data_IF_775166942047
#
_entry.id   IF_775166942047
#
_cell.length_a   1.000
_cell.length_b   1.000
_cell.length_c   1.000
_cell.angle_alpha   90.00
_cell.angle_beta   90.00
_cell.angle_gamma   90.00
#
_symmetry.space_group_name_H-M   'P 1'
#
loop_
_entity.id
_entity.type
_entity.pdbx_description
1 polymer ?
#
# COMPACT_ATOMS: atom_id res chain seq x y z
N UNK A 1 3.01 -27.72 15.59
CA UNK A 1 3.49 -26.75 14.89
C UNK A 1 3.44 -25.40 15.13
N UNK A 2 4.36 -24.32 14.83
CA UNK A 2 3.98 -23.51 15.26
C UNK A 2 3.81 -22.44 14.09
N UNK A 3 2.61 -22.20 13.81
CA UNK A 3 2.31 -21.28 13.13
C UNK A 3 2.84 -19.58 13.12
N UNK A 4 3.30 -18.79 12.02
CA UNK A 4 3.33 -17.17 12.76
C UNK A 4 2.34 -16.60 11.74
N UNK A 5 2.20 -15.44 12.14
CA UNK A 5 1.55 -14.67 11.38
C UNK A 5 1.97 -12.95 10.76
N UNK A 6 1.39 -11.93 9.74
CA UNK A 6 1.75 -11.08 9.47
C UNK A 6 0.64 -10.19 8.78
N UNK A 7 0.93 -9.22 9.30
CA UNK A 7 0.02 -8.08 8.10
C UNK A 7 0.62 -6.97 7.43
N UNK A 8 0.15 -6.27 6.21
CA UNK A 8 0.86 -5.11 5.95
C UNK A 8 -0.40 -4.70 5.54
N UNK A 9 -0.24 -3.02 5.33
CA UNK A 9 -1.03 -2.17 4.41
C UNK A 9 -1.13 -2.19 3.23
N UNK A 10 -1.81 -2.11 2.36
CA UNK A 10 -1.97 -1.04 1.15
C UNK A 10 -2.15 0.55 1.10
N UNK A 11 -1.91 0.97 0.13
CA UNK A 11 -1.76 2.51 -0.44
C UNK A 11 -2.77 2.40 -1.18
N UNK A 12 -3.30 4.20 -1.74
CA UNK A 12 -3.55 4.08 -3.08
C UNK A 12 -3.02 5.30 -3.63
N UNK A 13 -1.80 4.88 -4.47
CA UNK A 13 -0.66 5.95 -4.98
C UNK A 13 0.05 6.65 -4.07
N UNK A 14 0.72 7.48 -4.92
CA UNK A 14 1.43 8.46 -4.18
C UNK A 14 0.84 10.22 -3.94
N UNK A 15 1.09 10.87 -3.01
CA UNK A 15 0.87 12.06 -3.30
C UNK A 15 2.13 12.92 -3.37
N UNK A 16 3.40 12.43 -3.31
CA UNK A 16 4.66 12.73 -3.95
C UNK A 16 6.04 12.15 -4.37
N UNK A 17 5.91 12.01 -5.22
CA UNK A 17 6.93 10.91 -6.06
C UNK A 17 8.01 11.79 -6.83
N UNK A 18 9.31 11.66 -6.90
CA UNK A 18 10.31 11.97 -7.72
C UNK A 18 11.47 11.97 -6.59
N UNK A 19 12.63 12.86 -7.63
CA UNK A 19 14.00 12.84 -6.98
C UNK A 19 14.04 14.08 -5.91
N UNK A 20 15.07 13.86 -5.08
CA UNK A 20 15.03 14.64 -4.06
C UNK A 20 16.78 14.62 -3.31
N UNK A 21 16.72 15.86 -2.75
CA UNK A 21 18.53 15.47 -2.20
C UNK A 21 17.94 14.98 -0.71
N UNK A 22 18.89 14.57 -0.07
CA UNK A 22 19.72 13.82 0.84
C UNK A 22 20.05 14.39 1.47
N UNK A 23 20.21 14.37 3.19
CA UNK A 23 21.22 15.57 4.09
C UNK A 23 22.30 15.24 3.67
N UNK A 24 23.19 14.39 2.81
CA UNK A 24 24.40 14.57 2.24
C UNK A 24 24.43 15.84 0.83
N UNK A 25 23.30 15.90 0.22
CA UNK A 25 23.17 16.88 -0.69
C UNK A 25 23.38 15.24 -2.30
N UNK A 26 22.91 14.24 -2.32
CA UNK A 26 22.93 13.26 -3.13
C UNK A 26 21.76 13.20 -3.76
N UNK A 27 21.38 12.80 -4.92
CA UNK A 27 20.30 12.85 -5.44
C UNK A 27 19.13 11.39 -5.01
N UNK A 28 18.25 11.13 -4.69
CA UNK A 28 17.51 10.38 -4.07
C UNK A 28 16.42 9.91 -4.67
N UNK A 29 15.34 9.11 -5.67
CA UNK A 29 14.22 8.76 -5.49
C UNK A 29 13.20 8.55 -3.77
N UNK A 30 12.50 9.45 -4.46
CA UNK A 30 11.66 9.21 -3.05
C UNK A 30 10.64 9.75 -3.27
N UNK A 31 9.22 9.29 -2.85
CA UNK A 31 8.02 9.13 -2.80
C UNK A 31 6.83 9.06 -1.10
N UNK A 32 6.02 9.36 -1.06
CA UNK A 32 5.25 9.64 -0.26
C UNK A 32 4.02 9.03 -0.17
N UNK A 33 3.78 7.89 -0.13
CA UNK A 33 2.38 6.74 -0.46
C UNK A 33 1.26 7.59 0.68
N UNK A 34 0.16 6.91 -0.18
CA UNK A 34 -1.19 7.83 0.65
C UNK A 34 -1.63 6.17 1.06
N UNK A 35 -1.65 6.00 2.51
CA UNK A 35 -1.80 4.46 3.36
C UNK A 35 -3.82 4.45 3.34
N UNK A 36 -3.62 3.24 3.22
CA UNK A 36 -5.41 2.83 3.17
C UNK A 36 -5.68 2.27 4.21
N UNK A 37 -6.69 2.67 5.29
CA UNK A 37 -6.94 1.64 6.49
C UNK A 37 -7.51 0.73 6.00
N UNK A 38 -7.08 -0.50 7.05
CA UNK A 38 -8.62 -1.72 6.81
C UNK A 38 -8.08 -2.81 5.50
N UNK A 39 -7.05 -2.08 3.82
CA UNK A 39 -6.97 -3.01 3.16
C UNK A 39 -5.36 -3.10 3.46
N UNK A 40 -5.02 -4.50 2.95
CA UNK A 40 -3.76 -4.83 3.11
C UNK A 40 -4.12 -6.83 2.87
N UNK A 41 -2.57 -6.89 2.82
CA UNK A 41 -2.11 -8.81 2.94
C UNK A 41 -2.05 -9.15 4.52
N UNK A 42 -2.60 -10.30 4.94
CA UNK A 42 -2.38 -11.40 5.59
C UNK A 42 -1.74 -12.18 5.42
N UNK A 43 -0.71 -12.67 6.13
CA UNK A 43 -0.02 -13.81 5.77
C UNK A 43 0.44 -15.24 7.00
N UNK A 44 0.07 -15.90 6.75
CA UNK A 44 0.52 -17.20 7.50
C UNK A 44 1.67 -18.08 7.18
N UNK A 45 3.00 -18.22 8.19
CA UNK A 45 3.82 -18.86 7.69
C UNK A 45 3.72 -20.51 9.02
N UNK A 46 3.50 -21.38 8.04
CA UNK A 46 3.63 -22.89 8.96
C UNK A 46 4.98 -23.48 8.71
N UNK A 47 5.72 -23.53 9.82
CA UNK A 47 7.09 -24.33 9.84
C UNK A 47 6.95 -25.83 9.21
N UNK A 48 7.88 -26.25 8.60
CA UNK A 48 7.68 -27.72 8.14
C UNK A 48 9.72 -27.96 8.74
N UNK A 49 9.73 -28.77 10.31
CA UNK A 49 10.70 -29.31 10.21
C UNK A 49 11.39 -30.56 9.02
N UNK A 50 12.45 -30.25 9.17
CA UNK A 50 13.01 -31.44 7.97
C UNK A 50 13.06 -31.18 6.76
N UNK A 51 12.68 -29.92 5.95
CA UNK A 51 13.11 -28.70 4.94
C UNK A 51 13.39 -27.47 5.46
N UNK A 52 14.15 -26.99 4.30
CA UNK A 52 14.52 -25.84 4.15
C UNK A 52 13.86 -25.15 3.10
N UNK A 53 13.45 -25.57 2.25
CA UNK A 53 12.46 -25.25 1.43
C UNK A 53 10.73 -24.41 1.87
N UNK A 54 10.84 -23.14 1.09
CA UNK A 54 9.82 -22.16 1.28
C UNK A 54 9.10 -22.99 0.12
N UNK A 55 7.49 -22.63 0.38
CA UNK A 55 6.53 -22.55 -0.76
C UNK A 55 5.44 -21.66 -0.17
N UNK A 56 4.66 -20.90 -1.41
CA UNK A 56 3.93 -19.94 -1.20
C UNK A 56 2.98 -20.31 -2.01
N UNK A 57 2.07 -19.93 -0.99
CA UNK A 57 -0.22 -19.86 -1.89
C UNK A 57 -0.65 -18.60 -1.82
N UNK A 58 -0.83 -17.88 -2.64
CA UNK A 58 -0.73 -18.67 -4.22
C UNK A 58 0.66 -18.40 -5.09
N UNK A 59 0.84 -19.32 -6.14
CA UNK A 59 2.56 -19.57 -6.48
C UNK A 59 2.85 -18.82 -7.13
N UNK A 60 2.19 -17.54 -7.77
CA UNK A 60 2.38 -16.41 -8.26
C UNK A 60 3.34 -15.62 -7.75
N UNK A 61 2.88 -15.47 -6.63
CA UNK A 61 3.79 -14.76 -5.25
C UNK A 61 5.42 -14.60 -5.25
N UNK A 62 6.09 -14.93 -6.41
CA UNK A 62 7.08 -14.84 -5.99
C UNK A 62 8.12 -13.97 -5.43
N UNK A 63 7.76 -12.38 -5.06
CA UNK A 63 8.54 -11.53 -4.40
C UNK A 63 8.23 -11.99 -3.23
N UNK A 64 7.00 -12.48 -2.56
CA UNK A 64 6.16 -12.85 -1.40
C UNK A 64 7.58 -13.88 -0.82
N UNK A 65 7.89 -14.52 -2.03
CA UNK A 65 8.42 -15.78 -1.79
C UNK A 65 9.98 -15.81 -0.86
N UNK A 66 10.64 -14.93 -2.14
CA UNK A 66 11.85 -14.63 -2.19
C UNK A 66 12.08 -14.12 -0.16
N UNK A 67 11.14 -12.88 -0.04
CA UNK A 67 11.31 -12.12 1.14
C UNK A 67 10.96 -13.04 2.63
N UNK A 68 10.39 -13.93 2.12
CA UNK A 68 10.09 -15.45 3.18
C UNK A 68 11.59 -16.19 3.04
N UNK A 69 12.38 -16.19 1.96
CA UNK A 69 13.55 -16.94 2.30
C UNK A 69 14.64 -15.85 2.85
N UNK A 70 14.30 -14.74 2.75
CA UNK A 70 15.48 -13.64 3.06
C UNK A 70 15.10 -13.95 4.59
N UNK A 71 13.98 -13.70 5.28
CA UNK A 71 13.65 -13.43 6.68
C UNK A 71 13.82 -14.86 7.02
N UNK A 72 14.13 -15.75 6.54
CA UNK A 72 14.93 -17.09 7.34
C UNK A 72 16.12 -16.84 7.62
N UNK A 73 16.81 -16.27 6.51
CA UNK A 73 18.30 -15.86 6.46
C UNK A 73 18.58 -14.79 7.87
N UNK A 74 17.36 -13.90 7.76
CA UNK A 74 17.73 -13.11 8.79
C UNK A 74 17.69 -13.48 10.34
N UNK A 75 16.08 -14.32 10.44
CA UNK A 75 15.91 -15.03 11.45
C UNK A 75 16.98 -15.82 12.30
N UNK A 76 17.80 -16.57 10.99
CA UNK A 76 19.03 -17.26 11.86
C UNK A 76 20.11 -16.27 12.16
N UNK A 77 19.95 -15.37 12.12
CA UNK A 77 21.04 -14.23 12.53
C UNK A 77 20.86 -13.84 14.21
N UNK A 78 19.61 -14.11 14.04
CA UNK A 78 18.57 -13.20 15.92
C UNK A 78 17.93 -14.62 16.84
N UNK A 79 18.17 -15.59 16.12
CA UNK A 79 17.02 -16.73 16.62
C UNK A 79 17.80 -17.81 17.09
N UNK A 80 17.32 -18.68 18.48
CA UNK A 80 18.26 -19.75 19.01
C UNK A 80 17.64 -20.99 18.35
N UNK A 81 16.23 -20.50 17.87
CA UNK A 81 15.56 -22.00 17.70
C UNK A 81 16.86 -22.72 15.93
N UNK A 82 16.64 -23.64 15.72
CA UNK A 82 16.58 -24.39 14.34
C UNK A 82 16.02 -24.20 13.34
N UNK A 83 16.62 -23.03 11.95
CA UNK A 83 15.80 -22.95 11.31
C UNK A 83 15.42 -24.11 10.32
N UNK A 84 13.96 -23.91 9.71
CA UNK A 84 13.76 -24.82 8.94
C UNK A 84 12.39 -23.92 7.64
N UNK A 85 12.40 -24.98 6.74
CA UNK A 85 11.34 -23.93 5.49
C UNK A 85 9.96 -24.09 6.13
N UNK A 86 9.34 -23.98 5.39
CA UNK A 86 7.83 -24.06 5.57
C UNK A 86 6.81 -23.58 4.29
N UNK A 87 5.22 -23.23 4.88
CA UNK A 87 4.29 -22.89 3.52
C UNK A 87 4.14 -21.95 4.18
N UNK A 88 3.84 -20.65 3.42
CA UNK A 88 3.27 -19.45 3.16
C UNK A 88 1.84 -19.37 2.54
N UNK A 89 1.62 -19.15 3.18
CA UNK A 89 -0.18 -18.47 2.70
C UNK A 89 -0.81 -16.91 2.96
N UNK A 90 -0.89 -16.40 1.73
CA UNK A 90 -1.33 -15.23 1.79
C UNK A 90 -2.70 -14.74 1.24
N UNK A 91 -3.31 -13.97 1.94
CA UNK A 91 -4.51 -13.39 1.31
C UNK A 91 -4.44 -12.07 1.16
N UNK A 92 -5.41 -11.60 0.19
CA UNK A 92 -4.48 -10.10 0.24
C UNK A 92 -6.02 -9.31 -0.43
N UNK A 93 -6.36 -8.52 -0.13
CA UNK A 93 -8.22 -7.31 -0.51
C UNK A 93 -7.65 -6.71 -1.86
N UNK A 94 -6.47 -6.86 -2.05
CA UNK A 94 -6.19 -5.57 -3.27
C UNK A 94 -5.73 -6.62 -4.75
N UNK A 95 -6.16 -6.16 -5.68
CA UNK A 95 -5.27 -7.07 -7.18
C UNK A 95 -4.44 -7.14 -7.64
N UNK A 96 -3.44 -7.37 -7.47
CA UNK A 96 -1.77 -7.50 -8.12
C UNK A 96 -2.01 -6.55 -9.48
N UNK A 97 -0.93 -5.75 -8.97
CA UNK A 97 -0.70 -5.04 -10.51
C UNK A 97 -1.54 -3.95 -10.81
N UNK A 98 -2.06 -3.06 -9.67
CA UNK A 98 -3.48 -1.98 -9.82
C UNK A 98 -2.23 -1.28 -9.90
N UNK A 99 -1.34 -1.10 -8.85
CA UNK A 99 -0.48 0.48 -8.15
C UNK A 99 -1.06 0.12 -6.85
N UNK A 100 -1.46 -0.20 -5.90
CA UNK A 100 -1.85 -0.16 -4.81
C UNK A 100 -1.38 -1.00 -3.99
N UNK A 101 0.15 -0.70 -4.28
CA UNK A 101 1.16 -1.26 -3.37
C UNK A 101 0.69 -3.05 -2.84
N UNK A 102 -0.14 -3.73 -3.16
CA UNK A 102 -0.19 -5.03 -3.26
C UNK A 102 0.57 -6.18 -3.55
N UNK A 103 2.10 -5.36 -3.32
CA UNK A 103 3.30 -6.52 -3.51
C UNK A 103 4.14 -6.00 -2.72
N UNK A 104 3.95 -5.07 -2.24
CA UNK A 104 5.01 -4.52 -1.18
C UNK A 104 4.20 -5.08 0.34
N UNK A 105 2.92 -5.31 0.18
CA UNK A 105 2.07 -5.90 1.10
C UNK A 105 2.24 -6.76 1.43
N UNK A 106 2.36 -7.79 0.02
CA UNK A 106 2.77 -9.19 0.41
C UNK A 106 4.24 -9.53 1.10
N UNK A 107 4.82 -8.73 0.41
CA UNK A 107 6.79 -9.01 0.74
C UNK A 107 6.44 -8.82 2.54
N UNK A 108 5.88 -7.38 2.35
CA UNK A 108 6.07 -7.08 4.34
C UNK A 108 4.71 -8.45 4.97
N UNK A 109 4.45 -8.47 4.75
CA UNK A 109 3.59 -9.39 5.71
C UNK A 109 3.77 -11.01 5.42
N UNK A 110 5.12 -11.08 4.68
CA UNK A 110 5.42 -12.59 4.51
C UNK A 110 6.60 -12.48 5.33
N UNK A 111 7.94 -11.18 5.29
CA UNK A 111 8.62 -10.84 5.99
C UNK A 111 7.89 -11.06 7.66
N UNK A 112 7.00 -10.57 7.95
CA UNK A 112 5.94 -10.72 9.18
C UNK A 112 5.59 -11.73 9.79
N UNK A 113 5.28 -12.53 9.12
CA UNK A 113 4.73 -14.29 9.11
C UNK A 113 6.13 -15.01 9.74
N UNK A 114 6.63 -14.87 9.16
CA UNK A 114 8.09 -15.39 9.23
C UNK A 114 8.80 -15.43 10.37
N UNK A 115 8.94 -14.16 10.65
CA UNK A 115 9.66 -13.45 12.00
C UNK A 115 8.97 -13.77 13.00
N UNK A 116 7.74 -13.55 12.77
CA UNK A 116 6.36 -13.98 14.08
C UNK A 116 6.47 -15.83 14.33
N UNK A 117 6.76 -16.98 13.39
CA UNK A 117 6.86 -17.87 13.38
C UNK A 117 8.29 -18.34 14.52
N UNK A 118 9.48 -17.35 14.10
CA UNK A 118 10.45 -17.64 14.54
C UNK A 118 10.69 -17.14 15.95
N UNK A 119 9.57 -16.51 16.63
CA UNK A 119 9.63 -15.52 17.66
C UNK A 119 10.59 -14.24 17.44
N UNK A 120 11.31 -13.65 16.74
CA UNK A 120 11.89 -13.23 16.19
C UNK A 120 11.56 -11.56 15.79
N UNK A 121 11.82 -10.77 16.59
CA UNK A 121 11.11 -9.38 16.62
C UNK A 121 12.08 -8.45 15.37
N UNK A 122 11.67 -8.32 14.51
CA UNK A 122 12.75 -7.13 13.38
C UNK A 122 12.20 -6.17 13.72
N UNK A 123 12.85 -5.28 13.10
CA UNK A 123 12.51 -3.61 13.59
C UNK A 123 12.11 -3.33 12.42
N UNK A 124 11.65 -1.88 11.95
CA UNK A 124 11.01 -1.46 10.97
C UNK A 124 11.69 -1.62 9.79
N UNK A 125 13.27 -0.93 9.87
CA UNK A 125 14.45 -0.54 9.16
C UNK A 125 14.85 -2.13 8.31
N UNK A 126 15.05 -2.88 9.43
CA UNK A 126 15.05 -4.44 8.85
C UNK A 126 13.88 -5.05 7.51
N UNK A 127 12.66 -4.97 8.32
CA UNK A 127 11.63 -5.30 7.12
C UNK A 127 12.16 -4.16 6.06
N UNK A 128 12.15 -3.10 5.80
CA UNK A 128 12.49 -2.49 4.60
C UNK A 128 13.36 -2.94 4.46
N UNK A 129 14.58 -3.23 4.63
CA UNK A 129 16.01 -4.06 4.12
C UNK A 129 15.44 -4.76 3.42
N UNK A 130 14.96 -6.10 3.65
CA UNK A 130 14.22 -7.51 3.03
C UNK A 130 13.65 -6.87 2.20
N UNK A 131 12.43 -6.46 2.55
CA UNK A 131 11.58 -5.76 1.60
C UNK A 131 12.06 -5.43 -0.02
N UNK A 132 13.12 -4.33 -0.43
CA UNK A 132 14.11 -3.64 -1.32
C UNK A 132 14.92 -4.71 -1.65
N UNK A 133 15.08 -5.86 -0.83
CA UNK A 133 15.96 -6.82 -1.83
C UNK A 133 15.01 -7.70 -2.32
N UNK A 134 14.14 -7.86 -1.68
CA UNK A 134 12.56 -9.03 -2.30
C UNK A 134 12.31 -8.71 -4.14
N UNK A 135 11.96 -7.25 -3.96
CA UNK A 135 11.12 -6.61 -4.83
C UNK A 135 11.38 -5.26 -5.81
N UNK A 136 12.92 -5.03 -5.36
CA UNK A 136 14.07 -3.82 -5.60
C UNK A 136 13.45 -2.18 -5.41
N UNK A 137 12.39 -2.21 -4.98
CA UNK A 137 11.70 -1.01 -4.74
C UNK A 137 10.40 -1.30 -4.06
N UNK A 138 10.13 -0.98 -2.80
CA UNK A 138 9.40 -1.10 -1.71
C UNK A 138 8.77 -0.22 -0.74
N UNK A 139 7.24 0.17 -1.22
CA UNK A 139 6.34 1.13 -0.48
C UNK A 139 7.11 0.92 1.24
N UNK A 140 6.91 2.17 2.02
CA UNK A 140 6.95 1.88 3.22
C UNK A 140 6.33 1.75 4.27
N UNK A 141 5.03 0.71 4.01
CA UNK A 141 4.05 0.46 4.57
C UNK A 141 4.72 -0.62 5.78
N UNK A 142 6.06 -0.94 6.22
CA UNK A 142 6.22 -1.31 7.28
C UNK A 142 6.56 -0.63 8.57
N UNK A 143 6.02 1.04 8.34
CA UNK A 143 6.60 2.32 9.12
C UNK A 143 5.10 2.73 9.00
N UNK A 144 4.32 2.14 10.14
CA UNK A 144 2.86 2.61 10.29
C UNK A 144 2.56 3.96 11.01
N UNK A 145 1.54 4.52 9.64
CA UNK A 145 0.70 5.82 10.14
C UNK A 145 1.25 7.16 10.04
N UNK A 146 2.75 7.33 10.08
CA UNK A 146 3.42 8.42 9.39
C UNK A 146 3.10 8.70 8.32
N UNK A 147 3.22 10.07 8.00
CA UNK A 147 4.03 10.49 6.89
C UNK A 147 4.89 10.28 6.30
N UNK A 148 5.94 10.01 5.72
CA UNK A 148 7.24 9.37 5.50
C UNK A 148 7.36 10.07 3.72
N UNK A 149 8.80 10.71 3.83
CA UNK A 149 8.99 10.84 2.17
C UNK A 149 10.58 9.29 2.01
N UNK A 150 10.22 8.56 1.77
CA UNK A 150 10.96 7.29 1.61
C UNK A 150 11.28 6.69 0.34
N UNK A 151 12.87 6.75 0.68
CA UNK A 151 13.71 6.63 -0.21
C UNK A 151 13.16 4.87 -0.91
N UNK A 152 12.38 4.60 -1.36
CA UNK A 152 11.99 3.30 -2.25
C UNK A 152 12.76 2.29 -2.73
N UNK A 153 13.84 2.75 -3.08
CA UNK A 153 15.03 1.38 -3.51
C UNK A 153 16.18 1.80 -2.60
N UNK A 154 16.38 2.47 -1.77
CA UNK A 154 17.12 2.32 -0.48
C UNK A 154 16.53 1.37 0.77
N UNK A 155 15.38 1.52 0.70
CA UNK A 155 14.84 1.11 2.27
C UNK A 155 14.96 2.27 3.59
N UNK A 156 15.15 3.47 3.21
CA UNK A 156 14.97 4.05 4.03
C UNK A 156 14.49 5.40 3.85
N UNK A 157 14.34 6.18 5.23
CA UNK A 157 13.55 7.55 5.75
C UNK A 157 14.35 8.51 5.45
N UNK A 158 14.20 9.37 4.27
CA UNK A 158 14.37 10.15 3.98
C UNK A 158 13.95 11.71 4.71
N UNK A 159 12.94 11.80 4.84
CA UNK A 159 11.88 12.86 5.97
C UNK A 159 11.08 12.21 6.81
N UNK A 160 10.94 12.85 7.99
CA UNK A 160 9.79 12.05 8.99
C UNK A 160 8.87 13.48 8.86
N UNK A 161 7.85 13.45 7.62
CA UNK A 161 7.14 14.91 7.63
C UNK A 161 6.27 15.06 8.68
N UNK A 162 5.87 13.67 9.64
CA UNK A 162 4.78 14.01 10.61
C UNK A 162 3.78 13.23 11.00
N UNK A 163 3.13 13.47 12.04
CA UNK A 163 2.75 11.91 12.44
C UNK A 163 1.39 11.47 11.11
N UNK A 164 0.74 12.05 10.05
CA UNK A 164 -0.44 11.61 9.32
C UNK A 164 -0.13 12.38 8.03
N UNK A 165 -0.55 11.96 7.25
CA UNK A 165 -1.20 13.25 6.33
C UNK A 165 -2.54 13.50 6.65
N UNK A 166 -2.69 14.75 5.71
CA UNK A 166 -4.13 15.49 6.10
C UNK A 166 -5.13 14.29 5.78
N UNK A 167 -6.64 14.34 6.58
CA UNK A 167 -7.63 13.13 6.14
C UNK A 167 -8.11 13.85 4.43
N UNK A 168 -8.60 12.37 3.90
CA UNK A 168 -8.73 12.66 2.21
C UNK A 168 -10.01 11.66 2.23
N UNK A 169 -10.74 11.94 1.34
CA UNK A 169 -11.79 11.12 0.74
C UNK A 169 -11.18 10.76 -0.71
N UNK A 170 -10.82 9.45 -1.02
CA UNK A 170 -10.19 9.41 -2.16
C UNK A 170 -11.13 8.43 -3.05
N UNK A 171 -11.96 8.96 -4.59
CA UNK A 171 -12.79 8.00 -5.63
C UNK A 171 -11.17 8.27 -6.52
N UNK A 172 -11.02 6.44 -6.41
CA UNK A 172 -10.25 5.57 -7.23
C UNK A 172 -10.49 5.47 -8.67
N UNK A 173 -9.94 5.34 -9.35
CA UNK A 173 -10.14 5.61 -10.67
C UNK A 173 -8.74 4.19 -11.64
N UNK A 174 -8.91 3.35 -12.43
CA UNK A 174 -8.19 3.14 -13.34
C UNK A 174 -8.07 3.15 -14.46
N UNK A 175 -6.47 3.61 -14.96
CA UNK A 175 -6.10 4.13 -16.17
C UNK A 175 -5.19 3.14 -16.58
N UNK A 176 -5.19 3.65 -18.34
CA UNK A 176 -4.84 2.38 -19.59
C UNK A 176 -5.84 1.37 -19.43
N UNK A 177 -6.83 1.51 -19.43
CA UNK A 177 -7.99 0.44 -19.41
C UNK A 177 -8.28 -0.59 -18.21
N UNK A 178 -7.20 -0.23 -17.30
CA UNK A 178 -7.24 -1.28 -15.96
C UNK A 178 -6.04 -2.29 -15.96
N UNK A 179 -5.45 -2.01 -17.43
CA UNK A 179 -4.07 -3.40 -17.21
C UNK A 179 -3.34 -3.34 -16.34
N UNK A 180 -3.13 -4.74 -15.72
CA UNK A 180 -2.03 -4.69 -14.47
C UNK A 180 -0.60 -3.95 -15.22
N UNK A 181 0.32 -3.77 -14.64
CA UNK A 181 1.71 -2.99 -14.99
C UNK A 181 2.50 -4.17 -14.59
N UNK A 182 2.87 -4.63 -15.14
CA UNK A 182 4.71 -5.83 -14.75
C UNK A 182 5.66 -4.08 -14.03
N UNK A 183 5.91 -4.15 -12.96
CA UNK A 183 6.65 -3.12 -12.30
C UNK A 183 8.32 -3.01 -12.86
N UNK A 184 8.86 -4.61 -12.96
CA UNK A 184 10.01 -5.19 -13.18
C UNK A 184 10.58 -4.79 -14.49
N UNK A 185 9.54 -4.81 -15.74
CA UNK A 185 9.84 -4.32 -17.14
C UNK A 185 9.91 -3.23 -16.95
N UNK A 186 9.13 -2.25 -16.40
CA UNK A 186 9.41 -0.77 -16.10
C UNK A 186 11.25 -0.22 -16.19
N UNK A 187 11.55 0.48 -17.27
CA UNK A 187 12.61 0.83 -17.16
C UNK A 187 13.23 1.65 -16.08
N UNK A 188 14.49 1.46 -15.42
CA UNK A 188 14.83 2.58 -14.98
C UNK A 188 14.57 3.98 -14.85
N UNK A 189 13.89 4.78 -13.92
CA UNK A 189 13.32 6.06 -14.35
C UNK A 189 15.06 6.47 -14.81
N UNK A 190 14.92 7.18 -16.08
CA UNK A 190 15.86 8.41 -16.64
C UNK A 190 16.59 8.85 -15.54
N UNK A 191 17.90 9.51 -15.67
CA UNK A 191 17.99 10.17 -14.03
C UNK A 191 16.93 11.54 -14.39
N UNK A 192 16.79 11.90 -13.57
CA UNK A 192 15.88 13.30 -13.63
C UNK A 192 16.79 14.06 -13.78
N UNK A 193 16.65 14.92 -14.82
CA UNK A 193 17.08 16.12 -15.32
C UNK A 193 16.86 16.96 -14.02
N UNK A 194 18.15 17.63 -14.13
CA UNK A 194 18.52 18.42 -13.28
C UNK A 194 17.57 20.02 -13.10
N UNK A 195 16.62 20.08 -13.72
CA UNK A 195 15.65 20.83 -13.58
C UNK A 195 14.58 20.88 -13.19
N UNK A 196 14.15 19.17 -12.33
CA UNK A 196 12.59 19.14 -12.02
C UNK A 196 13.35 18.54 -10.46
N UNK A 197 14.72 18.59 -9.97
CA UNK A 197 14.99 18.51 -8.61
C UNK A 197 14.48 19.90 -7.44
N UNK A 198 14.66 21.00 -7.90
CA UNK A 198 14.10 22.32 -7.42
C UNK A 198 12.61 22.23 -7.55
N UNK A 199 11.72 21.80 -8.64
CA UNK A 199 9.89 21.77 -8.10
C UNK A 199 9.75 20.57 -7.39
N UNK A 200 10.51 19.14 -7.45
CA UNK A 200 9.99 18.43 -6.20
C UNK A 200 10.76 18.65 -4.66
N UNK A 201 11.77 19.62 -4.61
CA UNK A 201 11.83 20.48 -3.17
C UNK A 201 11.06 21.26 -2.76
N UNK A 202 10.30 22.35 -3.73
CA UNK A 202 9.36 23.08 -3.71
C UNK A 202 7.85 22.05 -2.79
N UNK A 203 7.29 21.22 -3.74
CA UNK A 203 6.70 19.97 -3.29
C UNK A 203 6.74 19.14 -2.22
N UNK A 204 8.08 18.66 -1.59
CA UNK A 204 8.27 18.77 -0.32
C UNK A 204 7.70 19.65 0.66
N UNK A 205 8.40 20.48 0.17
CA UNK A 205 8.12 22.27 1.29
C UNK A 205 6.31 22.44 1.50
N UNK A 206 6.31 22.48 0.46
CA UNK A 206 4.67 22.48 0.67
C UNK A 206 3.83 21.17 0.98
N UNK A 207 4.39 20.14 1.05
CA UNK A 207 3.87 18.79 1.64
C UNK A 207 4.08 18.74 3.64
N UNK A 208 5.34 18.96 3.55
CA UNK A 208 5.64 19.83 5.51
C UNK A 208 4.98 20.59 5.54
N UNK A 209 4.07 21.91 4.94
CA UNK A 209 3.22 22.99 5.19
C UNK A 209 1.63 21.95 5.33
N UNK A 210 1.47 21.46 4.58
CA UNK A 210 0.29 20.71 4.41
C UNK A 210 -0.09 19.49 5.84
N UNK A 211 1.05 19.00 6.21
CA UNK A 211 1.13 18.46 7.56
C UNK A 211 0.95 18.67 8.64
N UNK A 212 2.19 19.93 8.52
CA UNK A 212 2.18 20.79 9.96
C UNK A 212 0.54 21.54 10.07
N UNK A 213 -0.32 22.09 8.99
CA UNK A 213 -1.39 22.77 9.32
C UNK A 213 -2.58 21.76 9.35
N UNK A 214 -2.21 20.17 8.95
CA UNK A 214 -3.63 19.49 8.36
C UNK A 214 -4.27 19.96 7.47
N UNK A 215 -3.83 21.11 6.64
CA UNK A 215 -4.71 20.91 5.53
C UNK A 215 -4.40 20.18 3.78
N UNK A 216 -6.04 19.59 4.32
CA UNK A 216 -5.52 18.69 3.02
C UNK A 216 -6.23 19.51 1.32
N UNK A 217 -6.56 20.92 0.83
CA UNK A 217 -6.20 21.47 -0.32
C UNK A 217 -5.10 21.53 -0.78
N UNK A 218 -3.50 22.01 0.20
CA UNK A 218 -2.85 22.06 0.14
C UNK A 218 -2.07 20.33 -0.29
N UNK A 219 -2.60 19.54 0.58
CA UNK A 219 -2.18 18.35 0.16
C UNK A 219 -2.49 17.72 -1.53
N UNK A 220 -4.11 18.05 -2.04
CA UNK A 220 -4.46 17.75 -3.18
C UNK A 220 -3.79 18.75 -4.23
N UNK A 221 -2.98 20.07 -3.69
CA UNK A 221 -2.88 20.75 -4.98
C UNK A 221 -1.19 19.97 -5.23
N UNK A 222 -0.29 19.47 -3.55
CA UNK A 222 0.93 18.84 -3.91
C UNK A 222 0.45 17.58 -4.70
N UNK A 223 -0.60 17.07 -4.66
CA UNK A 223 -0.52 15.45 -4.94
C UNK A 223 -0.63 15.84 -6.76
N UNK A 224 -1.36 16.82 -7.21
CA UNK A 224 -1.88 17.01 -8.47
C UNK A 224 -0.29 17.82 -9.09
N UNK A 225 0.36 18.42 -8.57
CA UNK A 225 1.06 19.08 -9.17
C UNK A 225 3.02 18.04 -9.78
N UNK A 226 2.85 17.04 -8.27
CA UNK A 226 3.83 15.59 -8.27
C UNK A 226 3.28 14.88 -9.48
N UNK A 227 1.51 14.26 -9.56
CA UNK A 227 1.51 13.78 -10.84
C UNK A 227 1.76 14.57 -12.38
N UNK A 228 1.91 16.09 -12.36
CA UNK A 228 1.76 16.54 -13.36
C UNK A 228 3.26 16.68 -13.58
N UNK A 229 3.97 16.60 -12.60
CA UNK A 229 5.58 16.31 -13.00
C UNK A 229 5.78 14.88 -13.59
N UNK A 230 5.70 14.10 -12.87
CA UNK A 230 5.07 12.64 -13.75
C UNK A 230 4.86 12.07 -15.01
N UNK A 231 4.00 12.94 -15.24
CA UNK A 231 3.61 13.24 -16.54
C UNK A 231 4.79 13.15 -17.62
N UNK A 232 5.58 13.42 -17.43
CA UNK A 232 6.99 13.75 -18.21
C UNK A 232 7.72 12.25 -18.42
N UNK A 233 7.90 11.65 -17.17
CA UNK A 233 8.33 10.37 -17.25
C UNK A 233 7.82 8.89 -17.57
N UNK A 234 5.86 9.04 -17.31
CA UNK A 234 5.16 8.05 -17.70
C UNK A 234 3.93 9.05 -17.85
N UNK A 235 3.32 9.20 -19.15
CA UNK A 235 2.49 9.81 -19.53
C UNK A 235 1.15 8.89 -19.41
N UNK A 236 0.42 9.68 -19.17
CA UNK A 236 -1.40 9.09 -18.75
C UNK A 236 -2.31 9.62 -20.19
N UNK A 237 -2.93 9.33 -20.86
CA UNK A 237 -3.82 9.68 -21.61
C UNK A 237 -5.02 10.12 -21.18
N UNK A 238 -5.18 9.72 -19.59
CA UNK A 238 -6.59 10.14 -19.15
C UNK A 238 -6.33 11.09 -17.95
N UNK A 239 -4.94 11.69 -17.90
CA UNK A 239 -4.49 12.80 -16.75
C UNK A 239 -5.31 13.98 -17.30
N UNK A 240 -5.54 14.57 -18.15
CA UNK A 240 -6.11 15.81 -18.76
C UNK A 240 -7.38 15.55 -18.40
N UNK A 241 -8.34 14.63 -18.49
CA UNK A 241 -9.61 14.53 -18.26
C UNK A 241 -9.68 14.52 -17.13
N UNK A 242 -8.72 13.97 -15.54
CA UNK A 242 -9.10 13.78 -14.49
C UNK A 242 -8.67 14.97 -14.21
N UNK A 243 -8.00 16.02 -13.97
CA UNK A 243 -7.65 16.77 -13.63
C UNK A 243 -8.85 18.13 -13.91
N UNK A 244 -9.47 17.97 -15.39
CA UNK A 244 -10.78 18.95 -15.52
C UNK A 244 -12.25 18.41 -14.84
N UNK A 245 -11.94 16.92 -14.74
CA UNK A 245 -12.96 16.90 -13.35
C UNK A 245 -12.92 17.19 -12.23
N UNK A 246 -11.62 16.86 -11.78
CA UNK A 246 -11.62 17.36 -10.55
C UNK A 246 -11.65 19.01 -10.20
N UNK A 247 -11.44 19.74 -11.17
CA UNK A 247 -12.12 21.49 -11.28
C UNK A 247 -13.56 21.04 -11.03
N UNK A 248 -14.13 20.62 -12.15
CA UNK A 248 -15.72 20.61 -12.05
C UNK A 248 -16.33 20.19 -10.93
N UNK A 249 -16.27 18.96 -10.22
CA UNK A 249 -16.43 18.67 -8.86
C UNK A 249 -16.20 18.93 -8.02
N UNK A 250 -14.80 19.95 -7.63
CA UNK A 250 -14.74 20.56 -6.45
C UNK A 250 -13.76 19.40 -5.84
N UNK A 251 -13.57 18.82 -6.34
CA UNK A 251 -11.98 18.10 -5.79
C UNK A 251 -10.79 18.34 -5.89
N UNK A 252 -10.17 18.27 -4.43
CA UNK A 252 -8.98 19.07 -3.90
C UNK A 252 -7.83 19.00 -5.08
N UNK A 253 -7.73 17.68 -5.91
CA UNK A 253 -6.58 17.38 -6.30
C UNK A 253 -6.70 15.52 -6.86
N UNK A 254 -5.84 15.37 -7.93
CA UNK A 254 -5.75 14.50 -8.54
C UNK A 254 -4.23 13.74 -8.22
N UNK A 255 -4.37 12.25 -7.39
CA UNK A 255 -2.76 11.65 -7.44
C UNK A 255 -2.94 10.42 -8.62
N UNK A 256 -1.41 9.59 -8.71
CA UNK A 256 -1.22 8.87 -9.56
C UNK A 256 -0.46 7.90 -9.05
N UNK A 257 -0.65 6.65 -9.37
CA UNK A 257 0.45 5.48 -8.66
C UNK A 257 1.72 5.49 -9.42
N UNK A 258 2.62 5.00 -8.32
CA UNK A 258 4.50 5.60 -9.06
C UNK A 258 4.31 4.41 -10.01
N UNK A 259 3.89 3.28 -9.82
CA UNK A 259 3.94 2.06 -10.47
C UNK A 259 3.04 1.06 -10.94
N UNK A 260 1.78 1.91 -11.51
CA UNK A 260 0.95 1.13 -11.42
C UNK A 260 -0.47 2.22 -12.57
N UNK A 261 -1.35 1.61 -12.60
CA UNK A 261 -2.51 2.40 -13.61
C UNK A 261 -3.92 2.86 -12.79
N UNK A 262 -3.15 3.02 -11.89
CA UNK A 262 -4.41 3.74 -10.80
C UNK A 262 -4.26 5.53 -10.75
N UNK A 263 -5.32 5.77 -10.45
CA UNK A 263 -5.56 7.52 -10.03
C UNK A 263 -6.73 7.35 -9.00
N UNK A 264 -6.56 8.94 -8.11
CA UNK A 264 -7.45 8.85 -7.94
C UNK A 264 -7.79 10.45 -7.29
N UNK A 265 -8.94 10.91 -6.77
CA UNK A 265 -9.59 12.50 -7.18
C UNK A 265 -9.81 12.40 -5.44
N UNK A 266 -8.91 13.54 -5.56
CA UNK A 266 -9.51 14.01 -3.41
C UNK A 266 -10.26 14.57 -3.60
N UNK A 267 -10.69 14.34 -2.08
CA UNK A 267 -12.18 15.02 -1.56
C UNK A 267 -12.00 15.51 -0.01
N UNK A 268 -11.88 16.87 0.28
CA UNK A 268 -12.39 17.07 1.83
C UNK A 268 -13.28 16.13 2.88
N UNK A 269 -12.72 15.71 3.50
CA UNK A 269 -14.09 14.86 4.29
C UNK A 269 -15.21 15.73 4.97
N UNK A 270 -14.49 16.85 5.49
CA UNK A 270 -15.33 18.36 5.98
C UNK A 270 -16.15 18.91 5.31
N UNK A 271 -16.21 18.36 4.00
CA UNK A 271 -16.77 19.09 2.83
C UNK A 271 -18.17 18.96 2.38
N UNK A 272 -18.96 20.01 3.02
CA UNK A 272 -20.59 19.94 3.46
C UNK A 272 -21.42 18.98 2.24
N UNK A 273 -21.15 18.94 1.31
CA UNK A 273 -21.65 18.16 0.18
C UNK A 273 -20.70 17.51 -0.47
N UNK A 274 -19.85 16.38 0.40
CA UNK A 274 -19.24 15.25 -0.49
C UNK A 274 -19.81 14.44 -1.14
N UNK A 275 -20.83 13.85 -0.32
CA UNK A 275 -21.54 12.80 -1.59
C UNK A 275 -21.79 13.10 -2.66
N UNK A 276 -22.78 14.13 -3.02
CA UNK A 276 -22.81 14.98 -4.64
C UNK A 276 -21.84 15.03 -5.06
N UNK A 277 -20.42 15.55 -4.21
CA UNK A 277 -19.87 16.20 -5.58
C UNK A 277 -18.64 14.45 -5.65
N UNK A 278 -18.90 12.99 -4.81
CA UNK A 278 -18.33 11.87 -5.29
C UNK A 278 -19.47 11.37 -6.05
N UNK A 279 -20.77 11.54 -6.30
CA UNK A 279 -21.60 10.84 -6.98
C UNK A 279 -21.42 11.56 -8.51
N UNK A 280 -20.99 12.91 -8.38
CA UNK A 280 -20.84 13.49 -9.50
C UNK A 280 -19.34 13.14 -10.45
N UNK A 281 -18.47 13.26 -9.75
CA UNK A 281 -17.10 12.52 -9.83
C UNK A 281 -17.01 10.98 -10.96
N UNK A 282 -17.99 10.60 -9.96
CA UNK A 282 -18.15 9.12 -10.67
C UNK A 282 -18.74 8.88 -11.66
N UNK A 283 -19.93 9.67 -11.90
CA UNK A 283 -20.37 10.16 -13.32
C UNK A 283 -19.60 10.56 -14.55
N UNK A 284 -19.14 11.77 -13.83
CA UNK A 284 -18.09 12.12 -14.81
C UNK A 284 -16.88 11.35 -15.33
N UNK A 285 -16.11 10.33 -14.36
CA UNK A 285 -15.45 9.33 -15.07
C UNK A 285 -16.14 8.65 -15.76
N UNK A 286 -17.74 7.91 -15.52
CA UNK A 286 -17.87 7.46 -16.40
C UNK A 286 -18.30 7.75 -18.00
N UNK A 287 -18.76 8.70 -18.40
CA UNK A 287 -18.66 9.88 -19.03
C UNK A 287 -17.42 9.97 -20.06
N UNK A 288 -16.74 9.60 -19.21
CA UNK A 288 -15.34 9.62 -20.25
C UNK A 288 -14.60 8.48 -20.20
N UNK A 289 -15.04 7.43 -19.98
CA UNK A 289 -15.05 5.77 -20.20
C UNK A 289 -13.65 5.31 -19.10
N UNK A 290 -13.57 6.50 -18.35
CA UNK A 290 -12.39 6.03 -17.29
C UNK A 290 -13.08 4.97 -16.20
N UNK A 291 -13.07 3.78 -16.00
CA UNK A 291 -13.67 3.11 -15.08
C UNK A 291 -12.75 3.72 -13.42
N UNK A 292 -14.25 4.02 -12.93
CA UNK A 292 -14.22 4.23 -10.92
C UNK A 292 -14.26 2.98 -10.30
N UNK A 293 -13.08 3.09 -9.69
CA UNK A 293 -12.83 2.25 -8.62
C UNK A 293 -13.73 2.05 -7.33
N UNK A 294 -13.09 1.88 -6.34
CA UNK A 294 -13.34 1.99 -5.02
C UNK A 294 -13.49 3.14 -4.31
N UNK A 295 -14.17 3.52 -3.37
CA UNK A 295 -13.60 5.29 -2.53
C UNK A 295 -13.72 4.82 -1.55
N UNK A 296 -12.63 5.23 -1.18
CA UNK A 296 -11.35 5.28 0.09
C UNK A 296 -11.61 6.69 1.14
N UNK A 297 -11.71 6.13 2.72
CA UNK A 297 -11.74 7.17 3.28
C UNK A 297 -9.85 7.00 4.25
N UNK A 298 -8.95 7.96 3.86
CA UNK A 298 -7.96 8.15 4.70
C UNK A 298 -8.13 8.50 5.95
N UNK A 299 -8.33 7.60 7.22
CA UNK A 299 -8.39 7.91 8.58
C UNK A 299 -6.97 8.37 9.17
N UNK A 300 -6.69 9.34 9.74
CA UNK A 300 -5.85 9.12 10.45
C UNK A 300 -5.77 8.23 11.27
N UNK A 301 -4.48 7.24 11.58
CA UNK A 301 -4.17 5.84 12.68
C UNK A 301 -3.80 6.39 13.74
N UNK A 302 -5.00 6.78 14.49
CA UNK A 302 -5.45 6.32 15.76
C UNK A 302 -4.73 5.18 16.14
N UNK A 303 -3.68 5.63 17.05
CA UNK A 303 -3.24 4.05 17.34
C UNK A 303 -3.78 3.17 18.01
N UNK A 304 -4.24 1.82 17.68
CA UNK A 304 -5.37 0.62 17.83
C UNK A 304 -4.74 0.36 19.45
N UNK A 305 -5.33 1.39 20.57
CA UNK A 305 -5.74 0.52 21.75
C UNK A 305 -6.01 -0.70 21.88
N UNK A 306 -5.02 -1.69 22.15
CA UNK A 306 -5.66 -3.17 22.01
C UNK A 306 -6.80 -3.36 23.11
N UNK A 307 -8.00 -3.15 22.82
CA UNK A 307 -8.89 -3.77 23.28
C UNK A 307 -8.62 -5.34 23.60
N UNK A 308 -8.42 -6.14 24.66
CA UNK A 308 -8.55 -7.38 24.95
C UNK A 308 -9.72 -7.24 25.02
N UNK A 309 -10.78 -8.35 24.19
CA UNK A 309 -11.84 -9.07 24.53
C UNK A 309 -12.16 -9.31 26.16
N UNK A 310 -12.88 -9.09 26.42
CA UNK A 310 -13.65 -9.27 28.32
C UNK A 310 -14.27 -10.85 27.99
N UNK A 311 -13.22 -11.77 28.87
CA UNK A 311 -13.45 -12.87 29.36
C UNK A 311 -14.60 -13.21 29.90
N UNK A 312 -15.33 -13.77 29.30
CA UNK A 312 -16.87 -14.17 29.47
C UNK A 312 -16.61 -15.69 30.25
N UNK A 313 -17.30 -15.53 31.35
CA UNK A 313 -17.36 -16.86 32.40
C UNK A 313 -18.43 -17.22 31.56
N UNK A 314 -17.58 -19.05 31.87
CA UNK A 314 -18.25 -20.35 31.73
C UNK A 314 -19.78 -20.33 32.29
N UNK A 315 -20.77 -20.44 31.41
CA UNK A 315 -21.90 -21.22 31.45
C UNK A 315 -21.68 -22.91 31.38
N UNK A 316 -21.74 -23.78 31.64
CA UNK A 316 -22.15 -25.34 31.61
C UNK A 316 -23.59 -25.31 31.20
N UNK A 317 -23.92 -26.23 30.23
CA UNK A 317 -25.79 -26.45 29.63
C UNK A 317 -25.12 -27.44 28.84
N UNK A 318 -25.37 -29.04 28.91
CA UNK A 318 -25.44 -30.00 28.22
C UNK A 318 -26.16 -29.75 27.09
N UNK A 319 -26.11 -29.95 25.40
CA UNK A 319 -27.03 -30.68 24.82
C UNK A 319 -25.95 -30.89 23.34
N UNK A 320 -26.75 -32.36 23.26
CA UNK A 320 -26.70 -33.27 21.64
C UNK A 320 -25.94 -32.30 20.56
N UNK A 321 -25.08 -32.94 19.69
CA UNK A 321 -25.37 -32.86 18.44
C UNK A 321 -26.53 -33.15 17.80
N UNK A 322 -26.85 -32.49 16.45
CA UNK A 322 -27.47 -32.68 15.76
C UNK A 322 -26.81 -33.26 14.43
N UNK A 323 -27.06 -34.52 13.08
CA UNK A 323 -26.76 -35.47 12.15
C UNK A 323 -26.69 -33.88 11.01
N UNK A 324 -25.48 -33.91 9.87
CA UNK A 324 -25.32 -33.55 8.70
C UNK A 324 -26.35 -33.66 7.71
N UNK A 325 -27.00 -32.64 7.24
CA UNK A 325 -27.77 -33.22 6.20
C UNK A 325 -27.57 -32.98 4.68
N UNK A 326 -26.81 -33.68 3.59
CA UNK A 326 -26.35 -33.88 2.42
C UNK A 326 -27.52 -33.58 1.74
N UNK A 327 -27.36 -32.14 1.61
CA UNK A 327 -28.50 -31.47 -0.33
C UNK A 327 -27.45 -30.80 -0.61
N UNK A 328 -26.86 -30.83 -1.99
CA UNK A 328 -26.13 -29.85 -2.29
C UNK A 328 -27.01 -28.64 -3.30
N UNK A 329 -26.77 -27.12 -2.82
CA UNK A 329 -27.33 -26.26 -3.64
C UNK A 329 -25.97 -25.70 -5.02
N UNK A 330 -26.13 -25.55 -6.08
CA UNK A 330 -25.31 -25.37 -6.92
C UNK A 330 -25.80 -24.11 -7.06
N UNK A 331 -24.65 -23.02 -6.63
CA UNK A 331 -25.06 -21.41 -7.00
C UNK A 331 -24.85 -20.82 -8.29
N UNK A 332 -25.57 -20.63 -9.29
CA UNK A 332 -25.21 -19.94 -10.64
C UNK A 332 -24.67 -18.83 -10.28
N UNK A 333 -23.24 -18.39 -11.17
CA UNK A 333 -22.81 -16.81 -11.16
C UNK A 333 -23.81 -16.42 -12.11
N UNK A 334 -23.81 -15.17 -12.06
CA UNK A 334 -24.77 -14.63 -13.48
C UNK A 334 -23.18 -13.80 -14.11
N UNK A 335 -23.49 -13.75 -15.19
CA UNK A 335 -22.42 -13.52 -16.03
C UNK A 335 -22.54 -12.09 -16.50
N UNK A 336 -21.11 -11.38 -16.55
CA UNK A 336 -21.02 -9.74 -17.25
C UNK A 336 -21.07 -9.12 -16.52
#
# INVERSE_FOLDING_TARGET
>A
MRAGTGRAACHHGEILQGVFLDGRGRRVAGLVTLPLAGLGTRAEFTRRPGTAAVTVVPADRTKALRAATYALAECAAHGEEPLCGGELRLVGDVPVGLGMGSSSSDVIAAVRAVADAFGVRLAPEAVARLAVRAERASDPLMLDGRALLFAQREGRVLEDLGAALPPAVVVGCALGGGRSVDTLALPAPAPADDTDVPAYERLRGLLRQAVAAADPALLGHVATESARLRQRVLPHAEFTALTGIAGRVGALGVQVAHSGNVAGLLFDPAARDLRGRVRACRRALAATGIPATHTFHTTPTSATTSEEPPHGRAHRGSDRPPRPDTRGRRVRLPAL
#
